data_IF_841869595227
#
_entry.id   IF_841869595227
#
_cell.length_a   1.000
_cell.length_b   1.000
_cell.length_c   1.000
_cell.angle_alpha   90.00
_cell.angle_beta   90.00
_cell.angle_gamma   90.00
#
_symmetry.space_group_name_H-M   'P 1'
#
loop_
_entity.id
_entity.type
_entity.pdbx_description
1 polymer ?
#
# COMPACT_ATOMS: atom_id res chain seq x y z
N UNK A 1 -4.75 54.27 -5.06
CA UNK A 1 -3.41 53.59 -4.46
C UNK A 1 -3.68 52.02 -4.26
N UNK A 2 -4.17 51.09 -5.74
CA UNK A 2 -4.60 50.08 -5.44
C UNK A 2 -4.08 49.29 -7.00
N UNK A 3 -2.53 48.97 -7.04
CA UNK A 3 -2.48 48.99 -7.64
C UNK A 3 -0.70 48.12 -7.77
N UNK A 4 -1.07 47.32 -6.52
CA UNK A 4 -0.26 46.15 -6.04
C UNK A 4 -0.06 45.10 -5.83
N UNK A 5 -1.54 44.25 -6.14
CA UNK A 5 -2.11 43.09 -5.77
C UNK A 5 -2.42 42.44 -6.86
N UNK A 6 -1.98 42.62 -8.44
CA UNK A 6 -1.89 41.74 -9.34
C UNK A 6 -0.87 40.56 -9.41
N UNK A 7 0.11 40.63 -9.11
CA UNK A 7 0.65 39.88 -8.93
C UNK A 7 0.76 38.57 -7.88
N UNK A 8 0.39 38.85 -6.91
CA UNK A 8 0.12 37.83 -6.05
C UNK A 8 -1.23 37.00 -6.57
N UNK A 9 -2.10 37.38 -7.04
CA UNK A 9 -3.04 36.18 -7.26
C UNK A 9 -2.75 35.27 -8.91
N UNK A 10 -1.53 35.27 -9.02
CA UNK A 10 -0.65 34.42 -9.93
C UNK A 10 -0.16 33.09 -9.46
N UNK A 11 0.83 33.81 -8.16
CA UNK A 11 1.34 32.56 -7.48
C UNK A 11 0.31 31.69 -6.51
N UNK A 12 -0.67 32.02 -6.11
CA UNK A 12 -1.92 31.30 -4.96
C UNK A 12 -2.83 30.33 -6.19
N UNK A 13 -2.75 30.44 -7.59
CA UNK A 13 -3.08 29.76 -7.95
C UNK A 13 -2.55 28.44 -8.42
N UNK A 14 -0.97 28.18 -8.31
CA UNK A 14 -0.72 27.17 -8.53
C UNK A 14 -0.32 26.76 -6.77
N UNK A 15 -0.18 27.36 -5.64
CA UNK A 15 -0.15 26.65 -4.60
C UNK A 15 -1.94 25.75 -4.30
N UNK A 16 -2.67 26.18 -4.84
CA UNK A 16 -4.27 25.70 -4.37
C UNK A 16 -4.25 24.19 -5.91
N UNK A 17 -3.64 24.05 -6.46
CA UNK A 17 -2.99 23.60 -7.84
C UNK A 17 -2.55 21.87 -7.14
N UNK A 18 -1.45 22.30 -6.41
CA UNK A 18 -0.02 21.67 -5.64
C UNK A 18 -1.49 20.49 -4.26
N UNK A 19 -1.98 21.38 -3.62
CA UNK A 19 -2.95 21.09 -2.52
C UNK A 19 -3.87 20.48 -3.52
N UNK A 20 -4.78 20.33 -4.53
CA UNK A 20 -5.40 19.69 -4.96
C UNK A 20 -5.04 18.06 -5.10
N UNK A 21 -3.78 18.16 -6.16
CA UNK A 21 -3.55 17.12 -6.31
C UNK A 21 -3.10 16.42 -5.18
N UNK A 22 -2.19 16.76 -3.85
CA UNK A 22 -1.26 15.85 -3.09
C UNK A 22 -3.14 15.50 -2.08
N UNK A 23 -4.17 16.08 -2.00
CA UNK A 23 -5.68 15.77 -1.14
C UNK A 23 -5.79 14.80 -2.44
N UNK A 24 -5.70 14.50 -3.71
CA UNK A 24 -6.30 13.31 -4.53
C UNK A 24 -5.48 12.48 -4.02
N UNK A 25 -3.80 12.63 -4.29
CA UNK A 25 -3.11 10.80 -3.75
C UNK A 25 -3.65 10.98 -2.54
N UNK A 26 -3.72 11.92 -1.58
CA UNK A 26 -3.90 11.20 0.01
C UNK A 26 -5.31 10.54 -0.03
N UNK A 27 -6.68 11.13 -1.08
CA UNK A 27 -7.78 10.03 -0.71
C UNK A 27 -7.40 8.61 -1.35
N UNK A 28 -6.84 8.42 -2.81
CA UNK A 28 -6.12 7.31 -3.07
C UNK A 28 -5.66 6.40 -2.00
N UNK A 29 -4.79 7.30 -1.43
CA UNK A 29 -4.10 5.81 -0.54
C UNK A 29 -4.88 5.62 0.97
N UNK A 30 -5.60 6.61 1.06
CA UNK A 30 -6.69 6.44 2.50
C UNK A 30 -7.65 5.33 1.67
N UNK A 31 -8.22 5.25 0.13
CA UNK A 31 -9.43 4.12 0.41
C UNK A 31 -8.70 3.34 -0.26
N UNK A 32 -7.70 3.52 -0.95
CA UNK A 32 -6.42 1.96 -1.36
C UNK A 32 -6.11 1.31 -0.11
N UNK A 33 -6.08 1.70 0.81
CA UNK A 33 -5.60 1.26 2.16
C UNK A 33 -6.99 0.17 3.19
N UNK A 34 -8.17 1.09 2.89
CA UNK A 34 -9.31 0.26 3.05
C UNK A 34 -9.71 -0.72 2.11
N UNK A 35 -9.29 -0.43 1.05
CA UNK A 35 -9.86 -1.18 -0.25
C UNK A 35 -8.84 -3.28 0.47
N UNK A 36 -7.52 -2.44 0.73
CA UNK A 36 -6.78 -3.44 1.02
C UNK A 36 -7.08 -4.04 2.54
N UNK A 37 -7.92 -3.14 3.06
CA UNK A 37 -8.33 -3.96 4.90
C UNK A 37 -9.34 -4.30 4.60
N UNK A 38 -10.31 -4.55 3.73
CA UNK A 38 -11.28 -5.44 3.37
C UNK A 38 -11.43 -6.59 2.32
N UNK A 39 -10.98 -6.71 1.16
CA UNK A 39 -10.55 -7.52 0.66
C UNK A 39 -8.74 -8.57 1.43
N UNK A 40 -8.56 -8.03 2.14
CA UNK A 40 -7.36 -8.62 2.49
C UNK A 40 -7.41 -9.29 3.88
N UNK A 41 -9.40 -9.47 4.01
CA UNK A 41 -9.49 -10.44 5.37
C UNK A 41 -9.92 -11.89 4.77
N UNK A 42 -9.86 -11.87 4.04
CA UNK A 42 -10.54 -13.52 3.43
C UNK A 42 -9.59 -14.24 2.28
N UNK A 43 -8.58 -13.93 1.73
CA UNK A 43 -7.23 -14.31 0.91
C UNK A 43 -5.72 -14.07 1.25
N UNK A 44 -5.47 -13.87 2.54
CA UNK A 44 -4.01 -13.49 3.06
C UNK A 44 -3.91 -15.15 2.55
N UNK A 45 -3.00 -15.75 1.94
CA UNK A 45 -2.75 -16.87 1.83
C UNK A 45 -1.33 -17.28 2.56
N UNK A 46 -0.97 -18.54 2.83
CA UNK A 46 -0.23 -19.00 4.16
C UNK A 46 1.05 -18.24 3.54
N UNK A 47 1.09 -17.98 2.28
CA UNK A 47 2.64 -17.44 1.82
C UNK A 47 2.53 -15.64 2.39
N UNK A 48 1.62 -15.06 2.40
CA UNK A 48 1.87 -13.79 2.63
C UNK A 48 1.82 -13.09 3.72
N UNK A 49 1.10 -14.09 4.84
CA UNK A 49 1.69 -13.91 5.98
C UNK A 49 2.77 -14.65 6.60
N UNK A 50 3.88 -15.15 6.11
CA UNK A 50 4.85 -15.97 6.18
C UNK A 50 5.75 -14.84 5.76
N UNK A 51 5.51 -14.14 4.50
CA UNK A 51 6.34 -12.75 4.32
C UNK A 51 6.35 -11.55 5.45
N UNK A 52 5.24 -11.57 5.70
CA UNK A 52 5.16 -10.33 6.23
C UNK A 52 6.09 -10.88 7.63
N UNK A 53 5.81 -11.84 8.37
CA UNK A 53 6.98 -11.97 9.61
C UNK A 53 8.46 -11.93 9.48
N UNK A 54 8.66 -12.65 8.05
CA UNK A 54 10.20 -12.37 7.56
C UNK A 54 10.33 -10.93 7.71
N UNK A 55 9.68 -9.96 6.98
CA UNK A 55 9.71 -8.82 6.40
C UNK A 55 10.09 -7.85 8.08
N UNK A 56 9.38 -8.54 9.22
CA UNK A 56 9.32 -8.34 10.56
C UNK A 56 10.70 -8.52 11.39
N UNK A 57 11.13 -9.59 10.87
CA UNK A 57 12.12 -10.10 11.48
C UNK A 57 12.19 -11.32 12.41
N UNK A 58 10.67 -11.68 12.84
CA UNK A 58 9.85 -12.08 13.53
C UNK A 58 10.40 -14.13 13.09
N UNK A 59 11.21 -14.44 12.20
CA UNK A 59 10.83 -15.88 11.68
C UNK A 59 12.35 -15.91 11.03
N UNK A 60 13.52 -16.69 11.07
CA UNK A 60 14.42 -17.05 10.07
C UNK A 60 14.61 -17.38 8.73
N UNK A 61 15.43 -17.13 8.07
CA UNK A 61 15.13 -17.55 6.33
C UNK A 61 15.16 -18.94 6.39
N UNK A 62 15.92 -19.83 7.24
CA UNK A 62 15.54 -21.29 7.23
C UNK A 62 14.29 -21.61 7.66
N UNK A 63 13.65 -21.05 9.10
CA UNK A 63 11.92 -21.42 8.85
C UNK A 63 10.74 -20.60 7.72
N UNK A 64 11.74 -19.51 7.30
CA UNK A 64 10.68 -19.23 5.71
C UNK A 64 10.50 -20.10 4.34
N UNK A 65 11.81 -20.65 4.42
CA UNK A 65 12.08 -21.85 3.31
C UNK A 65 11.18 -23.04 3.36
N UNK A 66 11.20 -23.63 4.66
CA UNK A 66 10.75 -25.02 5.35
C UNK A 66 9.17 -24.69 4.62
N UNK A 67 8.81 -23.77 5.36
CA UNK A 67 7.50 -23.11 5.64
C UNK A 67 6.73 -22.91 4.15
N UNK A 68 7.50 -22.20 3.51
CA UNK A 68 7.20 -22.17 1.97
C UNK A 68 6.82 -22.88 1.24
N UNK A 69 7.59 -24.09 1.31
CA UNK A 69 8.04 -25.39 0.52
C UNK A 69 6.97 -26.53 1.19
N UNK A 70 6.74 -26.42 2.09
CA UNK A 70 5.59 -26.98 2.95
C UNK A 70 3.85 -26.21 2.18
N UNK A 71 3.77 -25.11 1.86
CA UNK A 71 2.54 -24.79 1.34
C UNK A 71 2.82 -24.40 -0.33
N UNK A 72 3.60 -24.69 -0.67
CA UNK A 72 3.99 -25.14 -2.30
C UNK A 72 3.77 -26.38 -3.01
N UNK A 73 4.19 -27.17 -1.92
CA UNK A 73 3.78 -28.97 -2.14
C UNK A 73 2.33 -28.99 -2.15
N UNK A 74 2.03 -29.15 -0.84
CA UNK A 74 0.36 -28.90 -0.71
C UNK A 74 -0.59 -28.80 -1.45
N UNK A 75 -0.06 -27.51 -2.19
CA UNK A 75 -1.01 -26.70 -3.34
C UNK A 75 -0.51 -27.72 -4.79
N UNK A 76 0.62 -28.20 -4.47
CA UNK A 76 0.32 -28.96 -5.83
C UNK A 76 -0.02 -30.38 -5.71
N UNK A 77 -0.48 -31.13 -4.31
CA UNK A 77 -1.44 -32.56 -4.06
C UNK A 77 -2.79 -32.23 -4.65
N UNK A 78 -3.26 -31.07 -3.96
CA UNK A 78 -4.89 -30.87 -3.80
C UNK A 78 -5.20 -30.24 -5.39
N UNK A 79 -4.21 -30.04 -6.19
CA UNK A 79 -4.57 -29.78 -7.74
C UNK A 79 -5.17 -31.04 -9.10
N UNK A 80 -4.41 -32.33 -8.68
CA UNK A 80 -5.38 -33.96 -9.26
C UNK A 80 -6.20 -33.67 -8.78
#
# INVERSE_FOLDING_TARGET
MNEMNQGWNMGIGWIILIIAIAIIIFLIFKFASRYYSRAYSSNKTALDILNERYAKGKISKKEYEEKKNLIVYDKTINKQ
#
